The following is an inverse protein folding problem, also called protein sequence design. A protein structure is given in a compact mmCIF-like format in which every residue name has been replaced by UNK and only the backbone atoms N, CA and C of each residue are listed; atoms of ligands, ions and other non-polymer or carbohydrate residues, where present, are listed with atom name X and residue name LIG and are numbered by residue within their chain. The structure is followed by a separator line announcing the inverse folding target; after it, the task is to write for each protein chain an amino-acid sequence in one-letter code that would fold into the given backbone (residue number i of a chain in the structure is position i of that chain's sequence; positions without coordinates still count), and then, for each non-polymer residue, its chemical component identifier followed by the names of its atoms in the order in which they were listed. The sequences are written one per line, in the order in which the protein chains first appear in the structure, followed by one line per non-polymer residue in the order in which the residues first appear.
data_IF_701096378714
#
_entry.id   IF_701096378714
#
_cell.length_a   1.000
_cell.length_b   1.000
_cell.length_c   1.000
_cell.angle_alpha   90.00
_cell.angle_beta   90.00
_cell.angle_gamma   90.00
#
_symmetry.space_group_name_H-M   'P 1'
#
loop_
_entity.id
_entity.type
_entity.pdbx_description
1 polymer ?
#
# COMPACT_ATOMS: atom_id res chain seq x y z
N UNK A 1 -43.71 6.33 44.25
CA UNK A 1 -44.64 7.46 43.96
C UNK A 1 -44.98 7.90 42.47
N UNK A 2 -45.20 7.46 41.44
CA UNK A 2 -45.89 8.65 39.82
C UNK A 2 -44.59 8.35 38.96
N UNK A 3 -44.93 7.57 37.98
CA UNK A 3 -45.65 6.82 37.04
C UNK A 3 -45.33 8.04 36.13
N UNK A 4 -45.20 6.98 34.71
CA UNK A 4 -45.43 6.96 33.40
C UNK A 4 -45.52 8.59 32.24
N UNK A 5 -44.77 8.52 31.11
CA UNK A 5 -45.67 8.57 29.74
C UNK A 5 -44.28 8.06 28.94
N UNK A 6 -45.31 7.28 28.32
CA UNK A 6 -44.93 6.56 27.01
C UNK A 6 -45.38 7.70 25.86
N UNK A 7 -45.00 8.05 24.78
CA UNK A 7 -45.59 8.27 23.49
C UNK A 7 -45.16 7.69 22.24
N UNK A 8 -46.17 7.03 21.70
CA UNK A 8 -46.01 6.30 20.39
C UNK A 8 -46.91 7.06 19.59
N UNK A 9 -46.61 7.83 18.29
CA UNK A 9 -47.10 7.95 17.32
C UNK A 9 -47.18 6.86 15.95
N UNK A 10 -48.29 6.56 15.94
CA UNK A 10 -48.74 5.19 14.23
C UNK A 10 -49.53 6.42 13.77
N UNK A 11 -49.60 6.34 12.83
CA UNK A 11 -50.78 6.75 11.46
C UNK A 11 -50.05 6.01 10.04
N UNK A 12 -51.01 5.24 9.95
CA UNK A 12 -52.17 5.03 8.96
C UNK A 12 -52.13 5.51 7.66
N UNK A 13 -52.57 4.56 6.77
CA UNK A 13 -52.58 4.00 4.91
C UNK A 13 -53.79 5.08 5.05
N UNK A 14 -53.70 4.73 3.41
CA UNK A 14 -54.64 4.40 2.75
C UNK A 14 -54.41 5.00 1.20
N UNK A 15 -54.48 3.81 0.75
CA UNK A 15 -55.59 2.93 0.27
C UNK A 15 -56.63 3.73 -1.13
N UNK A 16 -56.12 3.18 -2.66
CA UNK A 16 -56.98 2.70 -3.69
C UNK A 16 -56.47 2.67 -4.97
N UNK A 17 -56.68 1.18 -5.33
CA UNK A 17 -57.50 0.42 -6.77
C UNK A 17 -58.32 0.64 -6.93
N UNK A 18 -58.91 0.45 -8.08
CA UNK A 18 -58.50 -0.68 -9.50
C UNK A 18 -58.73 0.01 -10.53
N UNK A 19 -57.86 -0.75 -12.00
CA UNK A 19 -59.13 -1.28 -12.87
C UNK A 19 -57.88 -1.69 -13.43
N UNK A 20 -58.57 -3.04 -14.58
CA UNK A 20 -57.50 -4.14 -15.10
C UNK A 20 -57.61 -3.17 -16.54
N UNK A 21 -56.47 -3.90 -17.43
CA UNK A 21 -56.87 -5.08 -18.57
C UNK A 21 -55.47 -5.25 -19.10
N UNK A 22 -55.22 -6.48 -19.52
CA UNK A 22 -54.30 -7.58 -20.43
C UNK A 22 -54.94 -7.36 -21.77
N UNK A 23 -53.87 -8.21 -22.31
CA UNK A 23 -52.26 -8.63 -22.96
C UNK A 23 -52.26 -7.92 -24.10
N UNK A 24 -50.80 -8.23 -24.32
CA UNK A 24 -50.23 -8.16 -25.39
C UNK A 24 -48.61 -8.52 -25.55
N UNK A 25 -48.74 -9.85 -26.20
CA UNK A 25 -47.01 -10.50 -26.32
C UNK A 25 -46.06 -9.69 -26.62
N UNK A 26 -44.55 -9.71 -25.96
CA UNK A 26 -43.98 -8.92 -26.84
C UNK A 26 -42.53 -9.92 -26.25
N UNK A 27 -41.36 -10.54 -26.88
CA UNK A 27 -39.76 -11.33 -26.96
C UNK A 27 -39.13 -9.71 -26.40
N UNK A 28 -39.13 -9.88 -25.15
CA UNK A 28 -37.58 -8.84 -24.91
C UNK A 28 -36.39 -10.12 -24.97
N UNK A 29 -35.79 -9.80 -25.75
CA UNK A 29 -34.02 -9.89 -25.87
C UNK A 29 -33.32 -9.70 -24.34
N UNK A 30 -33.01 -9.84 -24.02
CA UNK A 30 -31.94 -9.96 -22.61
C UNK A 30 -30.91 -9.24 -23.63
N UNK A 31 -30.63 -7.77 -23.48
CA UNK A 31 -29.80 -7.15 -23.09
C UNK A 31 -28.59 -6.99 -22.08
N UNK A 32 -27.68 -7.98 -22.59
CA UNK A 32 -26.54 -7.70 -21.42
C UNK A 32 -26.45 -6.61 -21.26
N UNK A 33 -26.25 -5.58 -20.42
CA UNK A 33 -25.85 -4.16 -20.09
C UNK A 33 -24.07 -4.27 -19.69
N UNK A 34 -23.61 -3.54 -20.62
CA UNK A 34 -21.90 -4.06 -20.82
C UNK A 34 -21.72 -2.61 -19.75
N UNK A 35 -21.06 -3.33 -18.89
CA UNK A 35 -20.14 -2.31 -17.48
C UNK A 35 -19.96 -1.33 -18.74
N UNK A 36 -19.79 -0.32 -18.39
CA UNK A 36 -19.36 1.41 -18.90
C UNK A 36 -17.09 0.90 -18.56
N UNK A 37 -16.66 0.45 -19.66
CA UNK A 37 -15.46 0.46 -19.60
C UNK A 37 -14.73 1.71 -19.33
N UNK A 38 -14.47 2.18 -18.27
CA UNK A 38 -13.55 3.19 -17.71
C UNK A 38 -12.60 4.21 -18.92
N UNK A 39 -13.17 4.82 -19.82
CA UNK A 39 -12.10 5.55 -20.55
C UNK A 39 -10.97 6.05 -20.28
N UNK A 40 -9.75 4.85 -20.55
CA UNK A 40 -8.44 5.57 -19.98
C UNK A 40 -8.16 6.96 -20.57
N UNK A 41 -8.36 7.72 -19.38
CA UNK A 41 -7.64 9.07 -19.77
C UNK A 41 -6.24 9.00 -20.05
N UNK A 42 -6.01 9.08 -21.42
CA UNK A 42 -4.73 9.06 -21.62
C UNK A 42 -4.24 10.58 -21.70
N UNK A 43 -3.78 10.92 -20.96
CA UNK A 43 -2.93 11.55 -20.14
C UNK A 43 -1.24 11.38 -21.00
N UNK A 44 -1.42 12.39 -22.13
CA UNK A 44 0.08 12.16 -22.77
C UNK A 44 0.99 12.41 -21.82
N UNK A 45 2.34 11.62 -21.92
CA UNK A 45 3.30 11.58 -21.35
C UNK A 45 3.99 12.68 -21.25
N UNK A 46 3.92 13.40 -19.89
CA UNK A 46 4.62 14.86 -20.05
C UNK A 46 6.06 14.81 -19.77
N UNK A 47 6.98 15.37 -20.15
CA UNK A 47 8.59 15.18 -20.13
C UNK A 47 8.33 15.48 -18.06
N UNK A 48 7.53 15.56 -17.74
CA UNK A 48 7.73 15.95 -16.18
C UNK A 48 7.66 14.29 -15.61
N UNK A 49 6.68 13.77 -16.02
CA UNK A 49 7.31 12.34 -15.46
C UNK A 49 8.46 11.74 -15.10
N UNK A 50 9.46 12.06 -15.39
CA UNK A 50 10.91 11.66 -15.22
C UNK A 50 11.59 12.31 -14.06
N UNK A 51 10.92 13.46 -13.82
CA UNK A 51 11.21 14.89 -12.29
C UNK A 51 11.42 13.72 -11.24
N UNK A 52 10.47 13.17 -10.77
CA UNK A 52 10.34 12.95 -9.47
C UNK A 52 10.15 11.01 -9.42
N UNK A 53 10.47 10.31 -8.85
CA UNK A 53 10.17 8.75 -9.14
C UNK A 53 8.87 8.59 -8.92
N UNK A 54 7.93 9.24 -8.18
CA UNK A 54 6.50 8.77 -7.46
C UNK A 54 5.81 9.19 -8.84
N UNK A 55 6.31 10.67 -9.37
CA UNK A 55 5.76 10.97 -10.71
C UNK A 55 5.48 10.07 -11.64
N UNK A 56 6.52 9.42 -12.12
CA UNK A 56 7.19 8.40 -12.67
C UNK A 56 6.43 7.08 -12.26
N UNK A 57 6.47 6.62 -11.57
CA UNK A 57 5.45 4.94 -11.10
C UNK A 57 4.18 5.56 -11.18
N UNK A 58 3.51 6.30 -10.65
CA UNK A 58 1.92 6.29 -10.72
C UNK A 58 1.89 6.16 -12.31
N UNK A 59 2.18 6.78 -13.08
CA UNK A 59 2.21 7.22 -14.51
C UNK A 59 2.45 5.41 -15.63
N UNK A 60 3.40 4.66 -14.83
CA UNK A 60 3.85 3.58 -15.63
C UNK A 60 3.10 2.75 -14.72
N UNK A 61 2.20 2.44 -13.66
CA UNK A 61 1.64 1.42 -12.92
C UNK A 61 -0.48 1.93 -14.01
N UNK A 62 -0.37 3.31 -14.39
CA UNK A 62 -1.84 3.32 -14.94
C UNK A 62 -1.83 3.11 -16.27
N UNK A 63 -0.56 3.42 -16.98
CA UNK A 63 -0.73 3.23 -18.60
C UNK A 63 -0.39 2.47 -19.08
N UNK A 64 -0.85 1.38 -19.63
CA UNK A 64 -0.60 0.07 -20.35
C UNK A 64 1.02 0.43 -21.39
N UNK A 65 0.79 1.43 -22.71
CA UNK A 65 1.19 2.26 -23.49
C UNK A 65 2.92 2.21 -22.97
N UNK A 66 2.33 3.45 -21.79
CA UNK A 66 3.54 4.07 -21.13
C UNK A 66 4.45 3.35 -20.34
N UNK A 67 4.51 2.39 -19.87
CA UNK A 67 4.55 0.91 -19.13
C UNK A 67 5.02 -0.12 -20.29
N UNK A 68 4.81 -0.42 -21.00
CA UNK A 68 5.78 -0.73 -22.38
C UNK A 68 6.61 -0.12 -22.78
N UNK A 69 6.89 1.34 -23.51
CA UNK A 69 7.56 2.20 -23.51
C UNK A 69 9.06 2.04 -22.30
N UNK A 70 8.26 1.97 -21.08
CA UNK A 70 9.50 2.20 -19.91
C UNK A 70 10.27 0.81 -19.75
N UNK A 71 10.37 0.20 -20.22
CA UNK A 71 10.75 -1.24 -19.96
C UNK A 71 11.97 -1.28 -20.77
N UNK A 72 13.06 -1.59 -20.44
CA UNK A 72 14.19 -2.26 -21.13
C UNK A 72 14.13 -3.81 -21.63
N UNK A 73 13.44 -4.05 -23.37
CA UNK A 73 13.81 -5.35 -23.31
C UNK A 73 14.90 -5.49 -24.29
N UNK A 74 15.13 -6.80 -24.53
CA UNK A 74 14.52 -8.19 -23.38
C UNK A 74 14.83 -7.67 -22.00
N UNK A 75 13.44 -7.79 -20.65
CA UNK A 75 14.18 -7.44 -19.80
C UNK A 75 14.54 -8.89 -18.70
N UNK A 76 15.51 -8.46 -17.65
CA UNK A 76 16.03 -9.52 -17.14
C UNK A 76 15.05 -9.65 -16.14
N UNK A 77 15.28 -11.15 -16.04
CA UNK A 77 14.42 -11.82 -15.09
C UNK A 77 14.65 -12.87 -14.13
N UNK A 78 15.79 -12.37 -12.92
CA UNK A 78 16.50 -13.42 -11.80
C UNK A 78 15.39 -14.12 -11.25
N UNK A 79 15.46 -14.94 -11.55
CA UNK A 79 14.20 -16.03 -9.82
C UNK A 79 15.41 -17.17 -9.36
N UNK A 80 15.45 -16.72 -7.83
CA UNK A 80 16.41 -17.56 -6.70
C UNK A 80 17.81 -17.60 -8.18
N UNK A 81 18.38 -16.51 -8.53
CA UNK A 81 19.77 -16.72 -9.01
C UNK A 81 19.52 -17.17 -10.38
N UNK A 82 18.21 -17.71 -11.04
CA UNK A 82 18.56 -18.20 -12.21
C UNK A 82 18.05 -16.78 -13.30
N UNK A 83 18.68 -16.68 -14.20
CA UNK A 83 18.38 -15.66 -15.14
C UNK A 83 17.54 -15.85 -16.43
N UNK A 84 17.15 -15.24 -16.68
CA UNK A 84 16.00 -15.47 -17.97
C UNK A 84 15.95 -13.86 -18.30
N UNK A 85 14.59 -14.12 -19.49
CA UNK A 85 14.51 -13.12 -20.01
C UNK A 85 13.33 -12.87 -20.31
N UNK A 86 12.14 -11.84 -20.85
CA UNK A 86 11.32 -11.14 -21.53
C UNK A 86 11.03 -10.55 -22.34
N UNK A 87 10.36 -11.03 -23.58
CA UNK A 87 10.44 -10.31 -24.81
C UNK A 87 9.51 -9.40 -24.73
N UNK A 88 9.89 -8.19 -25.69
CA UNK A 88 8.60 -6.98 -25.94
C UNK A 88 6.96 -7.92 -25.73
N UNK A 89 7.18 -8.65 -26.86
CA UNK A 89 6.33 -9.29 -27.03
C UNK A 89 4.89 -10.10 -26.58
N UNK A 90 5.96 -11.06 -25.23
CA UNK A 90 5.89 -11.47 -24.17
C UNK A 90 5.32 -10.82 -23.11
N UNK A 91 5.48 -9.42 -22.83
CA UNK A 91 5.58 -8.65 -22.12
C UNK A 91 3.74 -8.73 -21.78
N UNK A 92 3.62 -8.85 -20.20
CA UNK A 92 1.37 -9.00 -19.96
C UNK A 92 2.35 -7.64 -19.06
N UNK A 93 0.76 -6.27 -19.29
CA UNK A 93 0.59 -5.35 -18.24
C UNK A 93 0.62 -5.89 -16.45
N UNK A 94 1.16 -5.39 -15.79
CA UNK A 94 1.37 -5.14 -14.37
C UNK A 94 1.16 -4.45 -13.83
N UNK A 95 0.17 -3.62 -13.09
CA UNK A 95 -0.18 -2.63 -12.26
C UNK A 95 0.00 -2.24 -11.36
N UNK A 96 1.00 -3.41 -10.77
CA UNK A 96 2.14 -2.97 -9.36
C UNK A 96 0.84 -2.65 -8.46
N UNK A 97 0.99 -1.86 -7.30
CA UNK A 97 0.27 -1.92 -6.16
C UNK A 97 -0.94 -0.59 -6.36
N UNK A 98 -1.12 0.18 -7.29
CA UNK A 98 -1.97 0.97 -7.60
C UNK A 98 -3.32 0.13 -7.41
N UNK A 99 -3.73 -1.18 -7.58
CA UNK A 99 -5.23 -1.73 -7.53
C UNK A 99 -5.38 -1.99 -5.91
N UNK A 100 -4.42 -2.00 -5.37
CA UNK A 100 -4.42 -2.26 -3.92
C UNK A 100 -4.89 -1.01 -2.77
N UNK A 101 -5.87 -1.73 -2.07
CA UNK A 101 -6.71 -0.54 -0.61
C UNK A 101 -5.02 0.54 -0.45
N UNK A 102 -4.26 -0.45 -0.15
CA UNK A 102 -2.96 -0.21 0.67
C UNK A 102 -2.05 -0.21 -0.06
N UNK A 103 -0.62 0.31 0.36
CA UNK A 103 0.64 0.28 0.20
C UNK A 103 1.67 0.61 1.40
N UNK A 104 2.85 0.21 0.98
CA UNK A 104 3.68 0.36 2.60
C UNK A 104 4.63 0.82 1.67
N UNK A 105 5.48 1.54 2.35
CA UNK A 105 7.27 2.15 2.65
C UNK A 105 7.34 2.27 3.56
N UNK A 106 8.68 1.55 3.57
CA UNK A 106 10.02 1.27 4.57
C UNK A 106 11.12 2.17 4.55
N UNK A 107 10.87 2.92 5.56
CA UNK A 107 11.95 4.27 5.94
C UNK A 107 13.42 4.11 7.19
N UNK A 108 14.69 4.04 6.48
CA UNK A 108 15.38 3.45 7.44
C UNK A 108 15.87 5.05 8.75
N UNK A 109 14.96 5.77 8.40
CA UNK A 109 15.01 6.97 9.50
C UNK A 109 14.31 8.63 9.35
N UNK A 110 13.88 8.81 10.42
CA UNK A 110 13.15 10.37 10.12
C UNK A 110 13.46 11.38 8.94
N UNK A 111 15.15 10.89 8.72
CA UNK A 111 15.30 11.88 7.49
C UNK A 111 14.87 11.30 6.21
N UNK A 112 15.14 9.78 6.46
CA UNK A 112 14.32 9.65 4.49
C UNK A 112 13.05 9.74 4.53
N UNK A 113 12.55 9.65 5.65
CA UNK A 113 10.71 9.81 6.12
C UNK A 113 10.56 11.34 5.35
N UNK A 114 10.99 12.23 5.81
CA UNK A 114 10.87 13.57 5.67
C UNK A 114 11.98 14.56 4.27
N UNK A 115 12.40 13.37 3.67
CA UNK A 115 13.16 13.94 2.47
C UNK A 115 12.45 13.07 1.05
N UNK A 116 10.87 13.19 0.60
CA UNK A 116 10.40 12.44 -0.07
C UNK A 116 10.88 12.57 -1.60
N UNK A 117 11.29 13.86 -1.86
CA UNK A 117 11.52 14.63 -3.05
C UNK A 117 12.70 14.90 -3.95
N UNK A 118 13.47 13.52 -3.44
CA UNK A 118 14.78 13.57 -4.72
C UNK A 118 14.92 13.47 -5.61
N UNK A 119 15.54 14.88 -6.54
CA UNK A 119 15.44 14.64 -7.64
C UNK A 119 16.57 14.04 -8.45
N UNK A 120 17.88 13.81 -7.46
CA UNK A 120 18.67 13.27 -7.68
C UNK A 120 19.11 11.43 -8.22
N UNK A 121 17.92 10.75 -7.69
CA UNK A 121 17.86 9.46 -8.04
C UNK A 121 18.39 9.04 -9.04
N UNK A 122 19.02 7.95 -9.36
CA UNK A 122 18.85 7.53 -10.32
C UNK A 122 18.51 5.51 -10.44
N UNK A 123 18.34 5.37 -8.95
CA UNK A 123 18.14 3.93 -8.87
C UNK A 123 17.10 3.92 -7.75
N UNK A 124 15.58 3.29 -8.01
CA UNK A 124 14.99 2.82 -7.07
C UNK A 124 14.26 1.63 -7.43
N UNK A 125 14.23 0.94 -6.23
CA UNK A 125 13.63 -0.96 -6.23
C UNK A 125 12.08 -0.88 -5.55
N UNK A 126 11.10 -1.01 -6.26
CA UNK A 126 10.15 -1.04 -5.62
C UNK A 126 9.89 -3.23 -5.74
N UNK A 127 9.36 -3.18 -4.23
CA UNK A 127 9.56 -4.89 -3.66
C UNK A 127 8.03 -4.82 -3.62
N UNK A 128 7.44 -6.00 -3.56
CA UNK A 128 6.19 -6.70 -3.28
C UNK A 128 7.19 -7.84 -2.17
N UNK A 129 6.95 -7.70 -0.49
CA UNK A 129 7.25 -8.37 0.21
C UNK A 129 6.08 -9.94 0.22
N UNK A 130 6.24 -10.95 0.31
CA UNK A 130 5.32 -12.44 0.77
C UNK A 130 5.33 -12.85 2.10
N UNK A 131 5.48 -12.02 2.60
CA UNK A 131 5.71 -12.52 4.43
C UNK A 131 5.16 -13.66 4.86
N UNK A 132 4.28 -14.59 4.13
CA UNK A 132 4.18 -15.74 4.49
C UNK A 132 5.16 -17.16 3.42
N UNK A 133 5.41 -16.25 2.46
CA UNK A 133 6.31 -17.60 1.40
C UNK A 133 7.63 -16.61 2.04
N UNK A 134 8.08 -16.08 2.70
CA UNK A 134 9.70 -15.90 2.73
C UNK A 134 10.42 -15.11 2.08
N UNK A 135 9.20 -14.19 0.55
CA UNK A 135 9.96 -13.84 -0.35
C UNK A 135 9.93 -12.64 -0.87
N UNK A 136 10.58 -12.08 -1.28
CA UNK A 136 10.78 -10.55 -2.37
C UNK A 136 11.10 -10.84 -3.53
N UNK A 137 9.87 -10.28 -4.10
CA UNK A 137 10.07 -9.63 -5.68
C UNK A 137 10.42 -7.98 -5.95
N UNK A 138 11.23 -8.09 -6.49
CA UNK A 138 11.92 -6.25 -6.99
C UNK A 138 11.64 -5.94 -8.22
N UNK A 139 11.04 -4.78 -8.38
CA UNK A 139 11.24 -4.35 -9.86
C UNK A 139 12.23 -3.25 -9.55
N UNK A 140 13.57 -3.32 -10.61
CA UNK A 140 14.28 -2.14 -10.13
C UNK A 140 14.41 -1.30 -11.33
N UNK A 141 14.28 -0.30 -10.95
CA UNK A 141 14.14 0.92 -11.89
C UNK A 141 15.48 1.76 -11.82
N UNK A 142 16.01 1.91 -13.29
CA UNK A 142 17.00 3.21 -13.27
C UNK A 142 16.56 4.21 -14.13
N UNK A 143 17.70 5.44 -13.52
CA UNK A 143 17.20 6.34 -14.97
C UNK A 143 18.53 6.56 -15.56
N UNK A 144 17.76 5.81 -17.28
CA UNK A 144 18.56 5.98 -18.28
C UNK A 144 18.63 7.53 -19.27
N UNK A 145 19.55 8.13 -19.51
CA UNK A 145 19.56 9.68 -20.37
C UNK A 145 18.77 10.59 -19.67
N UNK A 146 18.58 10.47 -18.32
CA UNK A 146 17.10 10.70 -18.01
C UNK A 146 15.76 11.04 -17.93
N UNK A 147 15.60 9.27 -18.07
CA UNK A 147 14.74 9.11 -18.23
C UNK A 147 14.23 7.53 -17.21
N UNK A 148 13.39 7.23 -16.51
CA UNK A 148 13.13 6.46 -15.64
C UNK A 148 12.51 5.06 -16.55
N UNK A 149 13.51 3.78 -16.38
CA UNK A 149 13.18 2.50 -16.84
C UNK A 149 13.34 1.46 -16.03
N UNK A 150 12.14 0.30 -16.57
CA UNK A 150 12.36 -0.95 -15.44
C UNK A 150 13.60 -1.71 -16.08
N UNK A 151 14.27 -1.99 -15.59
CA UNK A 151 15.55 -2.94 -16.36
C UNK A 151 15.89 -4.45 -15.63
N UNK A 152 15.09 -4.61 -14.57
CA UNK A 152 15.03 -6.28 -13.82
C UNK A 152 13.88 -6.26 -13.36
N UNK A 153 13.72 -7.45 -13.26
CA UNK A 153 12.74 -8.25 -12.46
C UNK A 153 13.56 -9.58 -11.49
N UNK A 154 13.74 -8.99 -10.42
CA UNK A 154 14.30 -9.97 -9.12
C UNK A 154 13.31 -10.83 -8.21
N UNK A 155 13.33 -11.98 -8.20
CA UNK A 155 13.18 -12.84 -6.64
C UNK A 155 13.53 -14.05 -5.96
N UNK A 156 14.32 -13.47 -5.13
CA UNK A 156 14.59 -14.34 -3.96
C UNK A 156 14.15 -14.56 -2.65
N UNK A 157 14.94 -14.69 -1.31
CA UNK A 157 14.28 -15.06 -0.27
C UNK A 157 14.43 -14.10 0.47
N UNK A 158 13.79 -13.73 1.54
CA UNK A 158 14.57 -12.53 2.70
C UNK A 158 15.73 -12.53 3.02
N UNK A 159 16.39 -13.89 3.03
CA UNK A 159 17.90 -13.70 3.04
C UNK A 159 19.16 -13.26 2.71
N UNK A 160 18.37 -13.15 1.57
CA UNK A 160 19.05 -12.68 -0.01
C UNK A 160 18.63 -10.98 -0.08
N UNK A 161 17.81 -10.37 1.14
CA UNK A 161 17.44 -8.73 0.78
C UNK A 161 18.32 -8.06 2.01
N UNK A 162 18.33 -7.08 1.83
CA UNK A 162 19.30 -6.26 2.82
C UNK A 162 18.19 -5.68 3.93
N UNK A 163 16.87 -6.03 4.01
CA UNK A 163 15.99 -6.09 4.78
C UNK A 163 15.48 -7.15 5.52
N UNK A 164 15.97 -8.17 5.42
CA UNK A 164 15.90 -9.83 5.60
C UNK A 164 15.20 -9.62 7.09
N UNK A 165 16.85 -9.15 8.03
CA UNK A 165 16.34 -9.18 9.64
C UNK A 165 14.78 -8.33 9.97
N UNK A 166 14.68 -7.64 9.35
CA UNK A 166 13.35 -6.71 9.82
C UNK A 166 12.13 -7.43 8.89
N UNK A 167 12.09 -8.12 7.85
CA UNK A 167 11.22 -8.69 7.44
C UNK A 167 10.70 -10.25 7.85
N UNK A 168 11.56 -10.87 8.60
CA UNK A 168 11.47 -12.11 9.65
C UNK A 168 10.84 -11.46 10.84
N UNK A 169 11.01 -10.88 11.24
CA UNK A 169 10.49 -9.85 12.44
C UNK A 169 8.84 -9.55 12.28
N UNK A 170 8.77 -8.48 10.96
CA UNK A 170 7.97 -8.14 10.81
C UNK A 170 6.56 -9.42 10.36
N UNK A 171 7.23 -10.14 10.06
CA UNK A 171 6.27 -11.71 9.75
C UNK A 171 5.26 -12.12 10.48
N UNK A 172 6.49 -11.98 11.62
CA UNK A 172 6.01 -12.90 12.90
C UNK A 172 5.34 -12.29 13.87
N UNK A 173 5.48 -10.60 13.78
CA UNK A 173 4.74 -10.26 14.37
C UNK A 173 3.33 -9.62 13.57
N UNK A 174 3.02 -9.54 12.81
CA UNK A 174 1.49 -9.14 12.44
C UNK A 174 0.79 -10.53 12.37
N UNK A 175 1.32 -11.93 12.94
CA UNK A 175 0.66 -12.68 12.41
C UNK A 175 0.65 -13.86 14.06
N UNK A 176 1.57 -13.58 14.76
CA UNK A 176 1.28 -14.27 16.31
C UNK A 176 1.41 -12.73 16.90
N UNK A 177 0.03 -12.97 17.70
CA UNK A 177 -0.17 -11.69 18.54
C UNK A 177 0.19 -12.01 20.49
N UNK A 178 0.58 -13.17 20.62
CA UNK A 178 1.85 -13.21 21.77
C UNK A 178 3.17 -12.43 21.72
N UNK A 179 3.55 -12.50 20.50
CA UNK A 179 4.87 -12.17 20.10
C UNK A 179 4.86 -10.99 19.82
N UNK A 180 3.67 -10.33 19.00
CA UNK A 180 3.16 -9.17 18.21
C UNK A 180 3.33 -8.29 19.89
N UNK A 181 2.48 -8.67 21.44
CA UNK A 181 2.45 -7.60 22.36
C UNK A 181 4.02 -8.09 23.02
N UNK A 182 4.49 -9.13 22.87
CA UNK A 182 5.96 -8.87 23.62
C UNK A 182 6.89 -7.78 23.00
N UNK A 183 6.50 -7.92 21.71
CA UNK A 183 7.34 -6.81 20.78
C UNK A 183 6.59 -5.72 20.59
N UNK A 184 5.66 -4.95 21.52
CA UNK A 184 5.42 -3.24 21.68
C UNK A 184 6.23 -3.01 22.72
N UNK A 185 7.02 -1.68 22.74
CA UNK A 185 7.06 -0.90 24.08
C UNK A 185 6.05 -0.43 25.00
N UNK A 186 6.11 -0.72 25.92
CA UNK A 186 5.41 -0.46 27.04
C UNK A 186 5.82 0.47 28.50
N UNK A 187 5.11 1.95 28.26
CA UNK A 187 4.54 2.14 27.01
C UNK A 187 4.94 2.56 25.88
N UNK A 188 4.18 2.75 24.78
CA UNK A 188 4.58 3.19 23.64
C UNK A 188 4.43 4.61 23.40
N UNK A 189 5.24 5.29 22.19
CA UNK A 189 4.53 6.36 21.64
C UNK A 189 3.44 6.89 21.00
N UNK A 190 3.01 7.83 21.09
CA UNK A 190 1.45 8.10 20.66
C UNK A 190 1.58 9.00 19.76
N UNK A 191 0.95 9.88 18.64
CA UNK A 191 0.72 10.83 17.88
C UNK A 191 -0.10 11.01 17.23
N UNK A 192 -1.60 11.73 17.37
CA UNK A 192 -2.33 11.68 16.19
C UNK A 192 -2.79 13.26 15.99
N UNK A 193 -3.22 13.57 14.79
CA UNK A 193 -3.76 15.22 14.73
C UNK A 193 -5.41 15.62 15.07
N UNK A 194 -5.77 16.77 15.80
CA UNK A 194 -6.76 16.48 16.49
C UNK A 194 -6.98 18.18 15.39
N UNK A 195 -8.06 17.45 14.42
CA UNK A 195 -8.77 18.22 13.53
C UNK A 195 -9.87 19.21 13.78
N UNK A 196 -10.48 19.10 15.00
CA UNK A 196 -11.28 20.12 15.85
C UNK A 196 -10.37 21.28 16.18
N UNK A 197 -9.23 21.04 17.05
CA UNK A 197 -8.66 22.19 17.85
C UNK A 197 -7.27 22.18 16.76
N UNK A 198 -7.12 21.73 15.03
CA UNK A 198 -5.71 21.64 14.41
C UNK A 198 -4.64 21.75 15.14
N UNK A 199 -4.29 20.94 16.52
CA UNK A 199 -2.96 20.51 16.94
C UNK A 199 -2.64 18.94 16.94
N UNK A 200 -1.20 18.82 16.91
CA UNK A 200 -0.98 17.65 17.12
C UNK A 200 -1.15 17.29 18.83
N UNK A 201 -1.29 16.26 19.40
CA UNK A 201 -1.98 15.20 20.16
C UNK A 201 -0.57 14.59 20.02
N UNK A 202 -0.08 14.35 21.20
CA UNK A 202 0.94 13.28 21.72
C UNK A 202 0.91 12.82 23.08
N UNK A 203 1.35 11.58 23.29
CA UNK A 203 1.41 10.84 24.54
C UNK A 203 1.50 9.72 24.20
N UNK A 204 1.82 8.51 26.16
CA UNK A 204 1.90 7.28 25.44
C UNK A 204 0.81 6.10 26.01
N UNK A 205 0.55 5.45 25.20
CA UNK A 205 -0.15 4.29 25.07
C UNK A 205 0.43 3.02 25.96
N UNK A 206 -0.44 2.25 26.87
CA UNK A 206 0.09 1.17 27.34
C UNK A 206 -0.06 -0.22 26.16
N UNK A 207 0.78 -1.32 26.21
CA UNK A 207 0.34 -2.46 25.06
C UNK A 207 -1.19 -2.87 25.22
N UNK A 208 -1.55 -2.82 26.38
CA UNK A 208 -3.12 -3.54 26.43
C UNK A 208 -3.87 -2.83 25.44
N UNK A 209 -3.24 -1.29 25.31
CA UNK A 209 -4.41 -0.38 24.46
C UNK A 209 -4.01 -0.77 23.02
N UNK A 210 -2.87 -1.30 22.73
CA UNK A 210 -2.84 -1.84 21.50
C UNK A 210 -3.74 -2.25 20.46
N UNK A 211 -4.82 -3.11 20.21
CA UNK A 211 -5.76 -3.56 19.80
C UNK A 211 -6.79 -2.61 19.48
N UNK A 212 -6.84 -1.47 20.35
CA UNK A 212 -7.56 -0.44 19.73
C UNK A 212 -7.43 0.89 19.10
N UNK A 213 -6.23 0.68 19.01
CA UNK A 213 -5.46 1.81 17.88
C UNK A 213 -4.68 1.39 17.04
N UNK A 214 -4.04 -0.08 16.87
CA UNK A 214 -3.37 -0.76 15.68
C UNK A 214 -4.32 -0.66 14.36
N UNK A 215 -3.43 0.20 13.27
CA UNK A 215 -4.06 -0.02 12.15
C UNK A 215 -4.35 -1.42 11.29
N UNK A 216 -5.07 -1.40 10.19
CA UNK A 216 -4.83 -2.86 9.41
C UNK A 216 -3.79 -3.18 8.91
N UNK A 217 -2.94 -3.82 9.66
CA UNK A 217 -1.95 -3.95 9.19
C UNK A 217 -1.74 -5.12 7.63
N UNK A 218 -0.69 -5.29 6.94
CA UNK A 218 -0.82 -6.47 5.94
C UNK A 218 0.11 -7.50 6.34
N UNK A 219 -0.73 -8.53 6.31
CA UNK A 219 -0.15 -10.20 6.74
C UNK A 219 0.54 -11.19 6.04
N UNK A 220 -0.30 -10.92 5.32
CA UNK A 220 0.17 -11.72 3.82
C UNK A 220 1.44 -11.46 3.09
N UNK A 221 1.06 -9.90 2.34
CA UNK A 221 1.64 -9.24 1.24
C UNK A 221 2.21 -7.87 1.67
N UNK A 222 3.26 -7.12 1.67
CA UNK A 222 3.08 -6.37 1.64
C UNK A 222 4.36 -5.30 0.77
N UNK A 223 4.10 -4.27 0.60
CA UNK A 223 5.35 -3.63 -0.21
C UNK A 223 6.24 -2.30 0.67
N UNK A 224 7.45 -2.27 -0.58
CA UNK A 224 7.99 -1.74 0.07
C UNK A 224 8.90 -0.73 -1.74
N UNK A 225 9.09 0.56 -0.93
CA UNK A 225 9.81 1.45 -2.04
C UNK A 225 11.27 2.06 -1.32
N UNK A 226 12.15 1.26 -2.24
CA UNK A 226 13.18 1.67 -1.55
C UNK A 226 14.43 2.73 -2.65
N UNK A 227 14.00 4.27 -1.97
CA UNK A 227 14.53 5.50 -2.49
C UNK A 227 15.98 5.29 -2.49
N UNK A 228 16.67 4.56 -1.54
CA UNK A 228 18.36 4.24 -1.42
C UNK A 228 18.52 4.17 0.15
N UNK A 229 17.42 3.60 0.59
CA UNK A 229 17.42 3.44 2.11
C UNK A 229 18.73 2.82 2.93
N UNK A 230 19.42 2.70 3.97
CA UNK A 230 20.61 2.06 4.32
C UNK A 230 20.19 1.03 5.62
N UNK A 231 19.32 0.02 5.18
CA UNK A 231 18.89 -1.43 6.01
C UNK A 231 19.81 -1.95 6.89
N UNK A 232 21.08 -2.30 6.09
CA UNK A 232 22.14 -2.94 7.04
C UNK A 232 22.74 -1.92 7.79
N UNK A 233 22.65 -0.30 8.07
CA UNK A 233 23.12 -0.09 8.89
C UNK A 233 22.66 0.93 10.32
N UNK A 234 21.15 0.80 9.75
CA UNK A 234 20.00 1.61 10.80
C UNK A 234 19.65 0.40 11.86
N UNK A 235 19.39 0.61 13.20
CA UNK A 235 18.56 0.02 13.61
C UNK A 235 16.91 0.46 13.90
N UNK A 236 16.62 1.62 13.12
CA UNK A 236 15.29 1.92 13.20
C UNK A 236 14.71 1.46 11.58
N UNK A 237 13.35 1.31 11.51
CA UNK A 237 12.42 0.85 11.01
C UNK A 237 11.31 2.20 10.84
N UNK A 238 10.70 3.16 10.27
CA UNK A 238 9.67 4.07 9.89
C UNK A 238 8.87 2.78 8.70
N UNK A 239 7.59 2.13 9.12
CA UNK A 239 6.28 1.65 8.34
C UNK A 239 5.52 2.32 7.87
N UNK A 240 5.44 3.05 6.50
CA UNK A 240 4.10 4.04 6.50
C UNK A 240 3.46 3.45 5.58
N UNK A 241 2.18 3.11 6.19
CA UNK A 241 1.03 2.79 5.42
C UNK A 241 0.34 4.31 4.61
N UNK A 242 0.18 3.67 3.44
CA UNK A 242 -0.41 4.91 2.42
C UNK A 242 -1.91 3.87 1.86
N UNK A 243 -2.89 5.04 1.63
CA UNK A 243 -3.65 4.56 0.17
C UNK A 243 -3.39 5.50 -0.46
N UNK A 244 -3.76 4.92 -1.96
CA UNK A 244 -3.42 5.34 -3.55
C UNK A 244 -4.25 6.39 -3.60
N UNK A 245 -4.83 6.85 -2.96
CA UNK A 245 -6.29 8.03 -3.65
C UNK A 245 -5.09 9.00 -2.36
N UNK A 246 -4.63 8.78 -1.31
CA UNK A 246 -3.39 10.02 -0.92
C UNK A 246 -4.46 9.61 0.29
N UNK A 247 -5.74 9.36 0.45
CA UNK A 247 -5.62 9.75 2.03
C UNK A 247 -4.76 9.58 3.36
N UNK A 248 -5.67 9.98 4.34
CA UNK A 248 -4.39 9.46 5.60
C UNK A 248 -3.60 8.42 5.67
N UNK A 249 -2.55 8.19 6.01
CA UNK A 249 -1.48 7.28 6.07
C UNK A 249 -1.24 7.00 7.80
N UNK A 250 -1.21 6.13 7.98
CA UNK A 250 -0.24 6.05 9.51
C UNK A 250 1.40 5.55 9.77
N UNK A 251 2.29 5.61 10.37
CA UNK A 251 3.68 5.28 10.62
C UNK A 251 3.31 4.75 11.79
N UNK A 252 4.35 3.59 11.50
CA UNK A 252 4.81 2.62 13.09
C UNK A 252 6.23 2.82 12.80
N UNK A 253 7.05 3.01 14.15
CA UNK A 253 8.48 2.93 13.99
C UNK A 253 8.27 1.69 14.81
N UNK A 254 9.70 1.08 14.43
CA UNK A 254 10.24 -0.06 15.06
C UNK A 254 11.79 0.53 14.99
N UNK A 255 12.35 -0.14 16.20
CA UNK A 255 13.71 0.47 16.97
C UNK A 255 14.07 -0.80 17.34
N UNK A 256 15.72 -1.45 17.13
CA UNK A 256 16.09 -2.60 17.53
C UNK A 256 16.80 -2.23 18.49
N UNK A 257 16.32 -2.69 19.94
CA UNK A 257 17.34 -2.59 21.44
C UNK A 257 17.50 -3.84 21.66
N UNK A 258 18.72 -3.99 21.88
CA UNK A 258 19.34 -5.16 22.56
C UNK A 258 19.79 -6.67 21.49
N UNK A 259 19.12 -6.02 20.43
CA UNK A 259 19.08 -6.96 19.16
C UNK A 259 17.95 -7.35 18.49
N UNK A 260 16.76 -6.75 19.65
CA UNK A 260 15.13 -7.47 19.04
C UNK A 260 14.92 -5.90 18.59
N UNK A 261 13.57 -6.23 17.54
CA UNK A 261 13.12 -5.04 17.52
C UNK A 261 11.55 -5.21 18.06
N UNK A 262 11.35 -3.88 18.32
CA UNK A 262 10.32 -3.49 19.06
C UNK A 262 9.34 -2.58 17.77
N UNK A 263 8.36 -2.19 18.21
CA UNK A 263 7.43 -1.13 18.30
C UNK A 263 7.53 0.14 19.19
N UNK A 264 7.77 1.17 19.18
CA UNK A 264 8.28 2.25 19.88
C UNK A 264 7.07 3.35 19.72
N UNK A 265 6.96 3.62 18.37
CA UNK A 265 6.09 4.95 18.01
C UNK A 265 4.97 4.27 17.46
N UNK A 266 3.12 5.12 17.12
CA UNK A 266 2.26 4.88 16.26
C UNK A 266 1.90 6.59 16.25
N UNK A 267 1.96 7.03 14.44
CA UNK A 267 1.70 8.44 14.16
C UNK A 267 0.23 8.06 13.58
N UNK A 268 -1.06 8.47 13.75
CA UNK A 268 -2.19 8.63 13.04
C UNK A 268 -2.01 10.02 12.19
#
# INVERSE_FOLDING_TARGET
MMACALFSFSCTRKGQQPAEETPADSVVADTVEAEPEIDSVTVAPSKKADGLFDDFIFVFMKNKAFQKERIKFPLNVVKQGIASSIMEKDWKYDPLYSRNDTYTIIFDSERSLNDPKRTDLKHVVVEWVYLTQHKVKQYIFDKEQGQWRLTEINSHRFDKNENSDFYHFYARFVNDEEYQREHIENPFAFKTYDYDNFEDIEGLLDVEQWPDYRPDLPTEVMTNINYGQSYRSSTKRILMLCSPSGGMGCNLTFEKKDGEWLLTKLEN
#
